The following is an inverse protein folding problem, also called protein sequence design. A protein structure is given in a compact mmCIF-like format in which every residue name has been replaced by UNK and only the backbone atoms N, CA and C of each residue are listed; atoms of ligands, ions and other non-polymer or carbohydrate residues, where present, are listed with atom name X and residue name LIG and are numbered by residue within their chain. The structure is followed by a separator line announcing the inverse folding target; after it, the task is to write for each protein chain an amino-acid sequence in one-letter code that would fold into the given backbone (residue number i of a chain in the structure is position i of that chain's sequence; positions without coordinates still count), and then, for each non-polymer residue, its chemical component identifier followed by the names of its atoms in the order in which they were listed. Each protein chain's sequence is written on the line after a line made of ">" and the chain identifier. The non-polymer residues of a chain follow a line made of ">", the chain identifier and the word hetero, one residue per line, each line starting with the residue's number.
data_IF_716630106730
#
_entry.id   IF_716630106730
#
_cell.length_a   1.000
_cell.length_b   1.000
_cell.length_c   1.000
_cell.angle_alpha   90.00
_cell.angle_beta   90.00
_cell.angle_gamma   90.00
#
_symmetry.space_group_name_H-M   'P 1'
#
loop_
_entity.id
_entity.type
_entity.pdbx_description
1 polymer ?
#
# COMPACT_ATOMS: atom_id res chain seq x y z
N UNK A 1 -6.41 -10.97 -21.68
CA UNK A 1 -5.34 -9.45 -21.08
C UNK A 1 -6.15 -8.58 -20.07
N UNK A 2 -7.22 -8.29 -20.36
CA UNK A 2 -7.99 -6.97 -19.50
C UNK A 2 -8.40 -7.31 -18.25
N UNK A 3 -8.18 -8.53 -17.86
CA UNK A 3 -8.60 -8.75 -16.62
C UNK A 3 -7.45 -8.59 -15.62
N UNK A 4 -6.19 -9.03 -16.23
CA UNK A 4 -4.45 -9.20 -15.81
C UNK A 4 -4.23 -7.65 -15.41
N UNK A 5 -4.72 -6.89 -16.53
CA UNK A 5 -4.73 -5.07 -16.57
C UNK A 5 -5.37 -4.44 -15.59
N UNK A 6 -6.19 -4.81 -15.34
CA UNK A 6 -7.17 -4.42 -13.87
C UNK A 6 -5.82 -4.69 -12.89
N UNK A 7 -6.00 -5.96 -12.40
CA UNK A 7 -5.06 -6.18 -11.54
C UNK A 7 -3.93 -5.79 -10.88
N UNK A 8 -3.51 -5.70 -11.87
CA UNK A 8 -2.27 -5.29 -11.86
C UNK A 8 -1.72 -3.77 -12.26
N UNK A 9 -2.82 -2.81 -12.55
CA UNK A 9 -3.32 -1.76 -12.10
C UNK A 9 -3.52 -1.14 -10.88
N UNK A 10 -4.00 -2.23 -10.27
CA UNK A 10 -4.71 -2.28 -8.77
C UNK A 10 -3.44 -2.11 -7.51
N UNK A 11 -2.53 -3.50 -8.24
CA UNK A 11 -0.67 -3.45 -7.73
C UNK A 11 -0.49 -2.49 -7.75
N UNK A 12 0.14 -1.77 -8.52
CA UNK A 12 0.40 -0.30 -9.27
C UNK A 12 0.29 0.52 -8.27
N UNK A 13 -1.09 0.79 -7.91
CA UNK A 13 -1.58 1.84 -7.15
C UNK A 13 -1.27 1.66 -5.88
N UNK A 14 -1.64 0.24 -4.88
CA UNK A 14 -1.07 0.18 -3.85
C UNK A 14 0.01 0.22 -3.70
N UNK A 15 1.36 0.00 -4.61
CA UNK A 15 2.85 -0.07 -4.42
C UNK A 15 3.19 1.29 -4.39
N UNK A 16 2.48 2.16 -5.11
CA UNK A 16 2.86 3.33 -5.23
C UNK A 16 1.87 4.33 -3.94
N UNK A 17 0.50 3.91 -3.36
CA UNK A 17 0.42 4.44 -2.21
C UNK A 17 1.24 4.11 -1.19
N UNK A 18 1.83 3.03 -1.43
CA UNK A 18 3.14 2.47 -0.13
C UNK A 18 4.01 3.63 0.25
N UNK A 19 4.67 3.59 -1.16
CA UNK A 19 5.91 4.51 -1.63
C UNK A 19 5.42 6.25 -0.52
N UNK A 20 4.27 6.74 -1.05
CA UNK A 20 3.61 7.78 -1.00
C UNK A 20 3.37 8.36 0.41
N UNK A 21 3.29 7.12 0.99
CA UNK A 21 2.38 7.47 2.42
C UNK A 21 4.20 7.42 2.93
N UNK A 22 5.09 6.39 2.65
CA UNK A 22 6.36 6.20 3.56
C UNK A 22 7.26 7.56 3.32
N UNK A 23 7.07 8.62 2.17
CA UNK A 23 7.52 9.59 1.86
C UNK A 23 6.76 10.59 2.89
N UNK A 24 5.67 10.62 3.15
CA UNK A 24 4.98 11.20 3.66
C UNK A 24 5.72 11.70 5.37
N UNK A 25 5.68 10.16 5.45
CA UNK A 25 6.30 9.47 6.91
C UNK A 25 7.64 10.03 7.39
N UNK A 26 8.61 10.32 6.64
CA UNK A 26 10.01 11.14 6.62
C UNK A 26 9.86 12.42 7.89
N UNK A 27 8.48 13.36 7.66
CA UNK A 27 8.42 14.28 8.52
C UNK A 27 8.22 14.21 9.86
N UNK A 28 8.11 12.99 10.34
CA UNK A 28 7.97 12.61 11.82
C UNK A 28 9.35 12.11 12.26
N UNK A 29 9.23 12.87 13.73
CA UNK A 29 9.96 12.89 14.78
C UNK A 29 10.02 11.27 15.45
N UNK A 30 9.30 10.84 15.74
CA UNK A 30 9.57 8.97 16.38
C UNK A 30 8.14 8.29 15.42
N UNK A 31 8.19 6.97 15.81
CA UNK A 31 7.16 5.74 15.02
C UNK A 31 5.92 6.12 15.14
N UNK A 32 5.70 6.65 16.52
CA UNK A 32 4.14 7.40 16.69
C UNK A 32 3.98 8.32 15.27
N UNK A 33 4.50 9.39 15.49
CA UNK A 33 4.11 10.57 14.19
C UNK A 33 4.30 10.19 12.81
N UNK A 34 5.27 9.11 12.49
CA UNK A 34 5.57 8.44 11.62
C UNK A 34 4.42 8.01 11.11
N UNK A 35 4.23 7.14 11.77
CA UNK A 35 2.78 6.10 11.36
C UNK A 35 1.66 7.23 11.36
N UNK A 36 1.41 8.07 12.52
CA UNK A 36 0.04 9.32 12.34
C UNK A 36 0.31 9.91 10.46
N UNK A 37 1.30 10.21 9.96
CA UNK A 37 1.60 10.94 8.78
C UNK A 37 1.15 9.33 7.78
N UNK A 38 1.99 8.11 7.98
CA UNK A 38 1.70 7.77 6.86
C UNK A 38 -0.03 6.93 6.53
N UNK A 39 -0.45 7.07 7.99
CA UNK A 39 -1.93 6.78 8.05
C UNK A 39 -2.93 7.92 7.36
N UNK A 40 -3.00 9.37 8.00
CA UNK A 40 -3.56 10.39 7.53
C UNK A 40 -3.26 10.66 6.10
N UNK A 41 -2.29 10.73 5.01
CA UNK A 41 -2.11 10.73 4.20
C UNK A 41 -2.94 9.71 3.05
N UNK A 42 -2.45 8.37 3.63
CA UNK A 42 -4.06 7.33 3.05
C UNK A 42 -5.43 7.52 3.01
N UNK A 43 -5.76 8.15 4.30
CA UNK A 43 -7.08 8.71 4.59
C UNK A 43 -7.50 9.63 3.79
N UNK A 44 -6.61 10.62 3.40
CA UNK A 44 -6.64 12.06 2.48
C UNK A 44 -6.72 11.21 1.03
N UNK A 45 -5.41 10.86 0.74
CA UNK A 45 -5.05 10.46 -0.63
C UNK A 45 -6.15 8.66 -1.33
N UNK A 46 -6.39 8.48 -0.36
CA UNK A 46 -6.32 6.69 -0.74
C UNK A 46 -7.41 7.17 -2.55
N UNK A 47 -8.48 7.35 -2.03
CA UNK A 47 -9.64 7.62 -3.09
C UNK A 47 -8.99 8.06 -4.38
N UNK A 48 -7.40 8.75 -4.49
CA UNK A 48 -7.03 9.40 -6.02
C UNK A 48 -6.44 7.94 -6.58
N UNK A 49 -6.22 6.86 -5.78
CA UNK A 49 -5.52 6.02 -6.64
C UNK A 49 -6.49 5.00 -7.74
N UNK A 50 -6.08 4.99 -8.67
CA UNK A 50 -7.35 4.08 -9.67
C UNK A 50 -7.30 2.70 -9.45
N UNK A 51 -8.83 2.33 -9.08
CA UNK A 51 -9.17 0.64 -8.98
C UNK A 51 -9.04 0.73 -7.53
N UNK A 52 -8.73 1.63 -6.58
CA UNK A 52 -8.88 1.45 -5.13
C UNK A 52 -9.87 1.64 -4.65
N UNK A 53 -10.73 1.39 -3.65
CA UNK A 53 -11.60 1.46 -2.74
C UNK A 53 -10.88 1.76 -1.16
N UNK A 54 -10.83 3.08 -0.89
CA UNK A 54 -9.95 3.34 0.43
C UNK A 54 -10.48 2.37 1.79
N UNK A 55 -11.97 1.86 1.82
CA UNK A 55 -12.54 1.12 3.14
C UNK A 55 -11.73 -0.40 2.84
N UNK A 56 -11.13 -0.71 2.11
CA UNK A 56 -10.97 -1.86 1.89
C UNK A 56 -9.24 -2.07 1.92
N UNK A 57 -8.30 -0.75 2.13
CA UNK A 57 -6.98 -1.10 2.73
C UNK A 57 -6.86 -1.33 4.25
N UNK A 58 -5.77 -1.76 4.35
CA UNK A 58 -5.03 -1.59 5.85
C UNK A 58 -3.60 -1.21 5.93
N UNK A 59 -3.23 -0.30 6.76
CA UNK A 59 -1.58 -0.15 6.62
C UNK A 59 -1.44 -0.93 7.72
N UNK A 60 0.00 -0.87 7.45
CA UNK A 60 1.15 -0.91 8.42
C UNK A 60 2.12 -0.48 8.44
N UNK A 61 1.88 0.10 9.66
CA UNK A 61 3.71 1.53 9.34
C UNK A 61 4.42 1.41 10.70
N UNK A 62 5.35 0.69 10.74
CA UNK A 62 5.72 0.73 11.80
C UNK A 62 7.15 1.15 11.56
N UNK A 63 8.64 1.12 12.33
CA UNK A 63 10.20 0.79 12.66
C UNK A 63 10.64 -0.80 12.15
N UNK A 64 11.62 -0.66 11.14
CA UNK A 64 12.29 -2.14 11.07
C UNK A 64 12.71 -2.83 12.47
N UNK A 65 12.14 -3.78 12.62
CA UNK A 65 12.72 -4.58 13.86
C UNK A 65 13.97 -5.51 13.69
N UNK A 66 14.66 -4.99 12.11
CA UNK A 66 15.67 -5.70 12.27
C UNK A 66 16.85 -4.60 12.13
N UNK A 67 16.07 -2.92 12.06
CA UNK A 67 17.00 -1.61 11.89
C UNK A 67 16.16 -0.67 11.98
N UNK A 68 16.39 -0.02 13.33
CA UNK A 68 15.63 1.12 14.02
C UNK A 68 15.73 2.30 13.06
N UNK A 69 16.61 2.50 12.10
CA UNK A 69 16.77 3.93 11.37
C UNK A 69 16.19 3.34 10.03
N UNK A 70 15.33 2.55 9.94
CA UNK A 70 14.31 2.25 8.91
C UNK A 70 12.99 1.98 9.14
N UNK A 71 12.10 2.99 8.39
CA UNK A 71 10.38 2.72 8.71
C UNK A 71 9.89 2.46 7.45
N UNK A 72 8.93 1.05 7.95
CA UNK A 72 8.33 0.25 6.68
C UNK A 72 6.93 0.65 7.04
N UNK A 73 6.69 1.37 5.49
CA UNK A 73 5.09 1.71 5.07
C UNK A 73 4.11 0.17 4.12
N UNK A 74 3.48 -0.89 4.98
CA UNK A 74 2.65 -2.07 4.42
C UNK A 74 1.07 -1.22 4.54
N UNK A 75 0.77 -1.44 2.88
CA UNK A 75 -0.42 -1.58 2.48
C UNK A 75 -1.06 -2.65 1.89
N UNK A 76 -1.82 -3.15 2.53
CA UNK A 76 -3.08 -3.75 1.92
C UNK A 76 -4.11 -3.74 1.22
N UNK A 77 -4.75 -4.31 0.35
CA UNK A 77 -5.62 -4.53 -0.64
C UNK A 77 -6.68 -5.34 -0.28
N UNK A 78 -8.03 -5.75 -0.21
CA UNK A 78 -8.65 -6.79 -0.28
C UNK A 78 -9.16 -6.50 -1.87
N UNK A 79 -8.56 -7.56 -2.95
CA UNK A 79 -9.07 -7.23 -4.29
C UNK A 79 -10.35 -8.26 -4.92
N UNK A 80 -10.89 -8.48 -3.82
CA UNK A 80 -12.40 -9.08 -3.90
C UNK A 80 -13.12 -8.42 -4.79
N UNK A 81 -13.46 -6.98 -4.99
CA UNK A 81 -14.26 -6.24 -5.46
C UNK A 81 -13.94 -5.99 -6.98
N UNK A 82 -12.61 -6.20 -6.84
CA UNK A 82 -12.23 -5.89 -8.22
C UNK A 82 -13.15 -7.72 -9.75
N UNK A 83 -13.53 -6.50 -10.45
CA UNK A 83 -14.55 -7.26 -11.68
C UNK A 83 -13.89 -8.02 -12.46
N UNK A 84 -12.51 -8.84 -11.41
CA UNK A 84 -11.78 -10.08 -12.54
C UNK A 84 -12.00 -11.42 -12.43
N UNK A 85 -12.86 -11.51 -11.14
CA UNK A 85 -13.05 -13.35 -10.81
C UNK A 85 -13.38 -13.97 -11.47
N UNK A 86 -14.59 -13.40 -12.07
CA UNK A 86 -15.38 -14.44 -12.56
C UNK A 86 -15.17 -14.46 -14.37
N UNK A 87 -14.19 -13.50 -14.74
CA UNK A 87 -13.37 -13.37 -16.10
C UNK A 87 -12.50 -14.41 -16.87
N UNK A 88 -11.81 -15.07 -15.53
CA UNK A 88 -10.81 -15.76 -15.61
C UNK A 88 -11.30 -17.71 -15.21
N UNK A 89 -12.20 -18.13 -15.47
CA UNK A 89 -11.92 -19.22 -15.05
C UNK A 89 -11.19 -20.43 -15.65
N UNK A 90 -10.37 -20.34 -16.33
CA UNK A 90 -9.14 -21.60 -16.46
C UNK A 90 -8.20 -20.74 -16.74
N UNK A 91 -7.99 -20.02 -16.14
CA UNK A 91 -6.22 -19.26 -15.41
C UNK A 91 -5.95 -19.42 -14.31
N UNK A 92 -4.50 -19.58 -13.51
CA UNK A 92 -4.26 -19.66 -12.56
C UNK A 92 -4.62 -18.11 -11.74
N UNK A 93 -5.65 -18.09 -10.84
CA UNK A 93 -5.74 -16.92 -9.92
C UNK A 93 -4.85 -16.38 -9.18
N UNK A 94 -4.95 -14.49 -9.42
CA UNK A 94 -3.90 -14.12 -8.41
C UNK A 94 -4.46 -14.11 -6.91
N UNK A 95 -3.52 -13.66 -6.34
CA UNK A 95 -4.00 -13.45 -4.16
C UNK A 95 -4.61 -12.69 -4.45
N UNK A 96 -6.06 -12.94 -3.30
CA UNK A 96 -6.87 -12.13 -3.21
C UNK A 96 -6.56 -11.06 -2.61
N UNK A 97 -5.77 -10.75 -2.11
CA UNK A 97 -4.54 -9.89 -1.25
C UNK A 97 -3.86 -9.11 -1.76
N UNK A 98 -3.72 -7.99 -2.35
CA UNK A 98 -2.87 -7.10 -2.57
C UNK A 98 -1.90 -6.78 -1.80
N UNK A 99 -0.29 -7.06 -1.89
CA UNK A 99 0.33 -6.03 -0.48
C UNK A 99 1.62 -5.58 -1.01
N UNK A 100 1.83 -4.73 -0.88
CA UNK A 100 3.02 -3.78 -1.21
C UNK A 100 3.70 -2.61 0.35
N UNK A 101 5.09 -3.23 0.15
CA UNK A 101 5.77 -2.43 1.43
C UNK A 101 6.42 -1.26 0.50
N UNK A 102 6.63 -0.46 1.17
CA UNK A 102 7.91 0.64 0.83
C UNK A 102 9.02 0.91 2.31
N UNK A 103 9.76 0.89 2.12
CA UNK A 103 11.14 0.70 3.16
C UNK A 103 11.66 2.69 3.23
N UNK A 104 12.05 3.56 3.67
CA UNK A 104 12.53 4.84 3.86
C UNK A 104 13.50 4.80 5.20
N UNK A 105 15.00 4.83 5.03
CA UNK A 105 15.78 5.48 6.11
C UNK A 105 15.14 6.69 6.87
N UNK A 106 15.28 6.59 8.19
CA UNK A 106 14.92 7.60 9.33
C UNK A 106 16.12 8.47 9.83
N UNK A 107 16.90 9.09 9.28
CA UNK A 107 18.40 9.51 9.63
C UNK A 107 19.23 9.37 8.39
N UNK A 108 20.27 10.49 8.77
CA UNK A 108 20.95 10.81 7.82
C UNK A 108 21.83 12.03 8.07
N UNK A 109 22.66 11.63 8.88
CA UNK A 109 24.15 12.35 9.05
C UNK A 109 25.60 11.88 7.80
#
# INVERSE_FOLDING_TARGET
>A
MIAYGIYFGALHSVQQMAADAARTAIGGLNEAERKTLAQRYIDLNGDGYVLIDKSKLTVDAKDNVNDSEQFVVSVSYDARQLPIWNLLPMLPMPEQTIKRSSTIRVGGI
#
